data_IF_966605199280
#
_entry.id   IF_966605199280
#
_cell.length_a   1.000
_cell.length_b   1.000
_cell.length_c   1.000
_cell.angle_alpha   90.00
_cell.angle_beta   90.00
_cell.angle_gamma   90.00
#
_symmetry.space_group_name_H-M   'P 1'
#
loop_
_entity.id
_entity.type
_entity.pdbx_description
1 polymer ?
#
# COMPACT_ATOMS: atom_id res chain seq x y z
N UNK A 1 3.39 -17.05 4.18
CA UNK A 1 2.85 -17.18 2.89
C UNK A 1 3.21 -15.74 2.35
N UNK A 2 1.82 -14.71 2.24
CA UNK A 2 1.34 -13.42 1.56
C UNK A 2 2.71 -12.31 2.62
N UNK A 3 2.67 -12.67 3.78
CA UNK A 3 3.10 -11.54 4.67
C UNK A 3 5.00 -11.23 4.31
N UNK A 4 5.27 -12.22 3.91
CA UNK A 4 7.04 -12.48 3.95
C UNK A 4 7.09 -12.98 2.60
N UNK A 5 8.49 -12.76 2.70
CA UNK A 5 8.94 -12.40 1.34
C UNK A 5 9.36 -14.15 1.10
N UNK A 6 8.94 -14.14 -0.52
CA UNK A 6 9.10 -15.17 -1.10
C UNK A 6 8.14 -16.49 -0.08
N UNK A 7 7.32 -15.74 0.64
CA UNK A 7 6.49 -17.15 1.84
C UNK A 7 7.66 -17.18 2.87
N UNK A 8 9.15 -17.12 2.88
CA UNK A 8 9.64 -17.60 3.90
C UNK A 8 9.93 -16.54 5.13
N UNK A 9 9.81 -16.71 6.44
CA UNK A 9 9.52 -16.36 7.72
C UNK A 9 10.80 -16.83 7.94
N UNK A 10 11.98 -15.53 7.85
CA UNK A 10 13.57 -15.30 8.88
C UNK A 10 13.79 -14.12 8.73
N UNK A 11 13.42 -14.33 10.60
CA UNK A 11 13.84 -12.88 11.30
C UNK A 11 12.57 -11.94 10.69
N UNK A 12 13.57 -10.85 11.66
CA UNK A 12 12.23 -9.70 11.39
C UNK A 12 12.09 -8.78 10.34
N UNK A 13 13.46 -8.62 9.13
CA UNK A 13 13.19 -8.27 7.94
C UNK A 13 13.24 -8.94 6.77
N UNK A 14 12.61 -10.65 7.09
CA UNK A 14 11.53 -11.17 6.12
C UNK A 14 10.43 -10.33 5.93
N UNK A 15 9.82 -9.91 6.70
CA UNK A 15 8.41 -9.40 6.87
C UNK A 15 8.34 -8.14 5.86
N UNK A 16 7.36 -8.25 5.10
CA UNK A 16 7.17 -7.62 3.59
C UNK A 16 6.86 -5.89 4.67
N UNK A 17 7.50 -5.08 4.89
CA UNK A 17 7.14 -4.09 6.10
C UNK A 17 6.62 -3.13 5.00
N UNK A 18 7.34 -2.29 4.02
CA UNK A 18 7.03 -1.37 2.84
C UNK A 18 6.18 -1.91 2.09
N UNK A 19 4.93 -1.50 1.88
CA UNK A 19 3.66 -1.88 1.12
C UNK A 19 3.75 -2.27 -0.21
N UNK A 20 4.80 -1.31 -1.26
CA UNK A 20 4.71 -1.06 -1.97
C UNK A 20 5.80 -2.79 -2.27
N UNK A 21 6.33 -3.15 -1.34
CA UNK A 21 6.91 -4.54 -1.65
C UNK A 21 6.40 -5.35 -1.70
N UNK A 22 5.45 -5.62 -0.69
CA UNK A 22 4.49 -6.24 -0.32
C UNK A 22 3.73 -6.54 -2.02
N UNK A 23 3.91 -5.56 -1.69
CA UNK A 23 2.65 -5.62 -3.73
C UNK A 23 3.61 -5.90 -4.72
N UNK A 24 4.94 -6.09 -4.73
CA UNK A 24 5.79 -6.51 -5.65
C UNK A 24 5.95 -7.92 -5.62
N UNK A 25 6.06 -8.48 -4.15
CA UNK A 25 6.76 -10.04 -3.70
C UNK A 25 5.61 -10.96 -4.72
N UNK A 26 4.02 -10.27 -3.74
CA UNK A 26 2.86 -11.09 -3.71
C UNK A 26 2.21 -11.02 -5.27
N UNK A 27 3.05 -9.94 -6.35
CA UNK A 27 2.74 -10.38 -7.73
C UNK A 27 3.62 -11.00 -8.12
N UNK A 28 5.38 -11.04 -7.81
CA UNK A 28 5.83 -12.69 -8.24
C UNK A 28 5.25 -14.16 -7.80
N UNK A 29 4.53 -13.76 -6.46
CA UNK A 29 3.61 -14.79 -6.18
C UNK A 29 2.48 -15.20 -6.98
N UNK A 30 1.96 -14.57 -7.76
CA UNK A 30 0.60 -14.61 -8.31
C UNK A 30 -0.36 -14.50 -7.91
N UNK A 31 -0.53 -13.94 -6.93
CA UNK A 31 -1.49 -13.84 -5.87
C UNK A 31 -2.32 -12.38 -6.01
N UNK A 32 -1.98 -11.57 -6.26
CA UNK A 32 -2.43 -10.22 -7.02
C UNK A 32 -1.96 -9.61 -7.58
N UNK A 33 -2.42 -8.34 -8.62
CA UNK A 33 -1.56 -7.86 -9.93
C UNK A 33 -2.20 -6.52 -9.48
N UNK A 34 -1.20 -5.84 -9.84
CA UNK A 34 -1.57 -4.16 -9.78
C UNK A 34 -1.95 -4.12 -11.34
N UNK A 35 -2.89 -3.33 -11.10
CA UNK A 35 -4.15 -2.97 -12.09
C UNK A 35 -3.94 -1.29 -12.30
N UNK A 36 -3.05 -0.74 -11.62
CA UNK A 36 -3.37 0.69 -11.67
C UNK A 36 -2.88 1.22 -12.69
N UNK A 37 -1.78 0.52 -13.64
CA UNK A 37 -1.47 1.09 -15.20
C UNK A 37 -2.42 0.88 -15.93
N UNK A 38 -2.99 -0.23 -15.67
CA UNK A 38 -4.08 -0.73 -16.79
C UNK A 38 -5.21 0.42 -16.85
N UNK A 39 -5.60 0.71 -15.35
CA UNK A 39 -7.36 1.79 -15.11
C UNK A 39 -6.89 3.30 -15.62
N UNK A 40 -5.47 3.50 -15.68
CA UNK A 40 -5.08 5.02 -16.40
C UNK A 40 -4.52 5.82 -15.41
N UNK A 41 -3.71 4.71 -14.20
CA UNK A 41 -2.66 5.60 -13.34
C UNK A 41 -1.34 5.91 -13.57
N UNK A 42 -0.90 6.79 -13.23
CA UNK A 42 0.09 7.52 -13.92
C UNK A 42 1.53 6.84 -12.81
N UNK A 43 2.67 7.51 -13.69
CA UNK A 43 3.82 6.90 -12.94
C UNK A 43 4.34 7.59 -11.83
N UNK A 44 4.63 7.05 -10.42
CA UNK A 44 5.13 7.08 -9.34
C UNK A 44 6.48 6.44 -9.14
N UNK A 45 7.23 7.20 -8.41
CA UNK A 45 8.59 7.51 -7.93
C UNK A 45 8.81 7.19 -6.35
N UNK A 46 9.28 6.70 -5.98
CA UNK A 46 8.89 6.40 -3.84
C UNK A 46 10.74 6.36 -3.77
N UNK A 47 10.85 7.10 -2.67
CA UNK A 47 12.41 7.47 -2.51
C UNK A 47 12.18 7.12 -0.94
N UNK A 48 11.96 5.85 -0.74
CA UNK A 48 11.71 5.02 1.02
C UNK A 48 13.32 5.10 1.66
N UNK A 49 13.24 5.31 2.70
CA UNK A 49 14.42 4.94 3.82
C UNK A 49 14.26 5.49 5.31
N UNK A 50 12.78 5.84 5.34
CA UNK A 50 11.86 5.66 6.90
C UNK A 50 12.18 4.69 7.87
N UNK A 51 12.21 3.81 7.88
CA UNK A 51 12.86 2.44 8.25
C UNK A 51 14.14 2.92 8.94
N UNK A 52 14.59 2.44 8.03
CA UNK A 52 16.44 2.47 8.14
C UNK A 52 17.43 3.31 8.97
N UNK A 53 15.90 4.70 8.75
CA UNK A 53 16.94 6.69 9.27
C UNK A 53 15.85 6.68 10.75
N UNK A 54 15.05 5.68 10.77
CA UNK A 54 14.69 5.69 12.44
C UNK A 54 14.11 4.74 12.95
N UNK A 55 15.29 3.90 12.91
CA UNK A 55 14.92 2.77 13.50
C UNK A 55 14.23 2.90 15.08
N UNK A 56 14.70 3.94 16.32
CA UNK A 56 14.29 4.02 17.28
C UNK A 56 12.48 3.76 17.15
N UNK A 57 12.00 4.01 16.42
CA UNK A 57 10.61 4.04 16.60
C UNK A 57 10.18 2.13 16.09
N UNK A 58 11.10 1.32 16.04
CA UNK A 58 11.26 -0.42 15.64
C UNK A 58 11.45 -1.13 16.72
N UNK A 59 11.03 -1.71 17.43
CA UNK A 59 11.63 -2.17 18.52
C UNK A 59 13.05 -3.12 17.98
N UNK A 60 12.38 -4.29 17.17
CA UNK A 60 13.64 -5.13 16.82
C UNK A 60 14.57 -4.39 15.83
N UNK A 61 14.23 -3.69 15.60
CA UNK A 61 15.59 -2.24 14.67
C UNK A 61 16.55 -2.23 16.05
N UNK A 62 15.93 -1.62 17.23
CA UNK A 62 16.62 -0.89 18.32
C UNK A 62 17.41 -2.26 19.33
N UNK A 63 16.73 -3.54 18.97
CA UNK A 63 17.34 -4.94 19.53
C UNK A 63 18.39 -5.47 18.67
N UNK A 64 18.25 -4.87 17.29
CA UNK A 64 19.01 -6.07 16.90
C UNK A 64 19.48 -4.49 15.60
N UNK A 65 20.21 -4.07 15.07
CA UNK A 65 21.44 -3.28 14.73
C UNK A 65 21.27 -3.49 14.00
N UNK A 66 21.65 -4.94 13.68
CA UNK A 66 22.46 -5.11 12.33
C UNK A 66 21.19 -5.50 11.02
N UNK A 67 20.00 -5.54 11.50
CA UNK A 67 19.00 -5.32 10.87
C UNK A 67 18.68 -4.42 9.72
N UNK A 68 19.07 -2.79 10.16
CA UNK A 68 19.09 -1.44 9.90
C UNK A 68 19.84 -1.74 8.64
N UNK A 69 21.09 -2.42 8.47
CA UNK A 69 21.70 -2.80 6.86
C UNK A 69 20.99 -3.09 5.87
N UNK A 70 19.94 -4.66 6.38
CA UNK A 70 19.54 -5.42 5.41
C UNK A 70 18.07 -4.62 5.36
N UNK A 71 17.24 -3.81 5.59
CA UNK A 71 15.84 -2.80 5.57
C UNK A 71 16.82 -1.37 4.60
N UNK A 72 17.98 -1.13 4.75
CA UNK A 72 18.85 0.17 4.30
C UNK A 72 18.59 -0.82 2.19
N UNK A 73 19.03 -1.85 2.46
CA UNK A 73 19.28 -2.24 1.71
C UNK A 73 18.01 -2.67 0.57
N UNK A 74 17.22 -3.60 1.34
CA UNK A 74 15.41 -3.99 1.19
C UNK A 74 15.06 -2.06 0.05
N UNK A 75 15.01 -0.99 1.11
CA UNK A 75 14.64 0.09 0.84
C UNK A 75 15.36 0.48 -0.65
N UNK A 76 16.66 0.48 -0.42
CA UNK A 76 16.76 0.67 -2.10
C UNK A 76 16.64 -0.06 -3.02
N UNK A 77 16.69 -1.52 -3.05
CA UNK A 77 15.87 -2.13 -3.95
C UNK A 77 14.57 -1.78 -4.50
N UNK A 78 13.81 -1.26 -3.30
CA UNK A 78 12.05 -0.78 -3.73
C UNK A 78 12.39 0.33 -4.28
N UNK A 79 12.94 1.43 -4.22
CA UNK A 79 13.04 2.98 -4.75
C UNK A 79 13.50 2.35 -6.56
N UNK A 80 14.27 1.49 -6.76
CA UNK A 80 15.21 1.17 -8.01
C UNK A 80 13.41 0.48 -9.04
N UNK A 81 12.54 0.13 -8.35
CA UNK A 81 11.49 -0.20 -9.16
C UNK A 81 10.76 0.86 -9.89
N UNK A 82 9.90 0.69 -10.84
CA UNK A 82 8.77 1.15 -11.51
C UNK A 82 7.48 0.80 -10.60
N UNK A 83 6.76 2.08 -10.22
CA UNK A 83 5.36 2.26 -9.77
C UNK A 83 4.28 2.88 -10.74
N UNK A 84 3.01 2.73 -10.16
CA UNK A 84 2.05 3.75 -11.01
C UNK A 84 1.23 3.86 -9.66
N UNK A 85 0.41 4.79 -9.91
CA UNK A 85 -0.85 5.16 -8.93
C UNK A 85 -2.12 6.01 -9.25
N UNK A 86 -3.02 6.10 -8.76
CA UNK A 86 -3.83 7.11 -9.19
C UNK A 86 -4.12 8.53 -8.49
N UNK A 87 -3.65 9.52 -8.81
CA UNK A 87 -3.84 11.12 -8.08
C UNK A 87 -5.02 10.53 -7.27
N UNK A 88 -5.20 11.41 -6.02
CA UNK A 88 -6.62 12.04 -5.57
C UNK A 88 -7.44 12.52 -6.08
N UNK A 89 -7.37 13.41 -7.30
CA UNK A 89 -8.11 14.13 -7.84
C UNK A 89 -8.59 13.45 -9.26
N UNK A 90 -7.81 12.11 -9.54
CA UNK A 90 -8.94 11.19 -11.00
C UNK A 90 -8.89 9.99 -10.25
N UNK A 91 -9.01 9.64 -8.77
CA UNK A 91 -9.76 8.86 -8.14
C UNK A 91 -11.27 8.72 -8.69
N UNK A 92 -12.07 9.56 -8.52
CA UNK A 92 -13.97 9.30 -9.46
C UNK A 92 -13.92 9.29 -10.61
N UNK A 93 -12.79 9.76 -11.64
CA UNK A 93 -13.09 9.58 -12.79
C UNK A 93 -12.48 8.17 -13.78
N UNK A 94 -11.88 7.53 -12.38
CA UNK A 94 -11.45 6.30 -12.94
C UNK A 94 -12.15 5.47 -12.18
N UNK A 95 -13.36 5.32 -11.08
CA UNK A 95 -13.61 4.44 -10.03
C UNK A 95 -14.82 3.38 -10.60
N UNK A 96 -15.01 3.82 -11.66
CA UNK A 96 -16.36 2.57 -12.40
C UNK A 96 -15.22 1.61 -12.92
N UNK A 97 -13.93 1.72 -12.85
CA UNK A 97 -13.07 0.63 -13.33
C UNK A 97 -12.20 -0.09 -12.53
N UNK A 98 -12.91 0.35 -10.86
CA UNK A 98 -12.41 -0.14 -9.39
C UNK A 98 -13.73 -1.40 -9.22
N UNK A 99 -13.53 -2.77 -8.18
CA UNK A 99 -14.46 -3.16 -8.42
C UNK A 99 -14.57 -3.66 -6.97
N UNK A 100 -15.70 -3.81 -6.12
CA UNK A 100 -15.61 -4.65 -4.91
C UNK A 100 -14.85 -5.75 -4.66
N UNK A 101 -13.80 -5.36 -3.48
CA UNK A 101 -12.87 -6.38 -3.09
C UNK A 101 -11.31 -6.16 -3.96
N UNK A 102 -11.30 -5.24 -4.59
CA UNK A 102 -10.05 -4.84 -4.85
C UNK A 102 -9.31 -4.11 -4.10
N UNK A 103 -8.15 -4.14 -3.81
CA UNK A 103 -7.39 -4.13 -2.76
C UNK A 103 -6.79 -3.14 -2.86
N UNK A 104 -7.02 -1.66 -1.72
CA UNK A 104 -6.96 -0.21 -2.50
C UNK A 104 -5.24 -0.10 -1.08
N UNK A 105 -4.42 0.76 -1.56
CA UNK A 105 -3.39 1.40 -0.83
C UNK A 105 -3.07 2.50 -1.41
N UNK A 106 -3.54 3.55 -0.11
CA UNK A 106 -3.69 5.27 0.27
C UNK A 106 -2.09 5.32 0.24
N UNK A 107 -1.13 5.99 -1.55
CA UNK A 107 -0.08 6.51 -1.54
C UNK A 107 -0.42 7.97 -0.33
N UNK A 108 0.88 8.32 0.23
CA UNK A 108 1.55 8.94 1.06
C UNK A 108 2.45 10.01 0.82
N UNK A 109 2.47 10.89 1.20
CA UNK A 109 3.30 12.08 1.23
C UNK A 109 4.50 12.28 2.44
N UNK A 110 4.34 11.30 3.44
CA UNK A 110 5.13 11.29 4.20
C UNK A 110 6.80 11.04 3.38
N UNK A 111 7.36 11.88 4.05
CA UNK A 111 9.06 11.25 3.50
C UNK A 111 9.59 9.80 4.15
N UNK A 112 10.07 9.24 2.82
CA UNK A 112 10.31 7.68 3.90
C UNK A 112 9.45 6.95 3.26
N UNK A 113 8.34 7.11 2.97
CA UNK A 113 6.95 5.86 3.05
C UNK A 113 6.45 6.01 1.59
N UNK A 114 5.90 5.04 1.69
CA UNK A 114 5.16 4.75 0.18
C UNK A 114 3.59 4.72 0.27
N UNK A 115 3.26 4.04 1.61
CA UNK A 115 1.78 3.47 1.57
C UNK A 115 1.46 4.45 2.90
N UNK A 116 0.76 4.89 2.80
CA UNK A 116 0.15 5.85 4.41
C UNK A 116 -1.12 4.81 4.97
N UNK A 117 -1.64 4.10 4.26
CA UNK A 117 -3.18 2.87 4.88
C UNK A 117 -3.83 2.39 3.64
N UNK A 118 -4.26 1.06 4.15
CA UNK A 118 -4.74 -0.09 3.45
C UNK A 118 -6.37 -0.12 3.46
N UNK A 119 -6.79 -0.80 2.61
CA UNK A 119 -8.24 -1.38 3.06
C UNK A 119 -8.57 -1.99 1.31
N UNK A 120 -10.13 -2.20 1.15
CA UNK A 120 -10.83 -2.70 0.42
C UNK A 120 -11.73 -1.74 0.02
N UNK A 121 -11.84 -1.74 -1.66
CA UNK A 121 -12.43 -0.88 -2.49
C UNK A 121 -14.26 -2.02 -1.73
N UNK A 122 -15.24 -1.43 -1.61
CA UNK A 122 -16.79 -1.54 -1.90
C UNK A 122 -17.73 -0.31 -2.81
N UNK A 123 -17.93 -1.33 -3.35
CA UNK A 123 -19.48 -0.35 -4.26
C UNK A 123 -20.61 -0.69 -3.65
N UNK A 124 -21.14 0.27 -2.82
CA UNK A 124 -22.56 0.99 -2.35
C UNK A 124 -23.76 0.82 -3.31
N UNK A 125 -24.68 0.80 -2.79
CA UNK A 125 -25.46 0.99 -3.23
C UNK A 125 -25.87 2.26 -4.38
N UNK A 126 -25.63 3.33 -3.46
CA UNK A 126 -25.22 4.47 -4.49
C UNK A 126 -24.76 4.03 -5.47
N UNK A 127 -23.94 3.27 -6.16
CA UNK A 127 -23.34 3.29 -7.01
C UNK A 127 -21.47 3.69 -7.38
N UNK A 128 -21.14 4.08 -6.28
CA UNK A 128 -19.93 4.89 -5.50
C UNK A 128 -18.77 3.52 -5.04
N UNK A 129 -17.73 4.60 -5.05
CA UNK A 129 -16.45 2.96 -4.43
C UNK A 129 -16.65 3.41 -3.16
N UNK A 130 -16.70 2.99 -1.94
CA UNK A 130 -16.47 3.42 -0.65
C UNK A 130 -15.27 2.55 -0.07
N UNK A 131 -15.08 2.49 1.42
CA UNK A 131 -13.28 1.95 1.50
C UNK A 131 -13.84 1.36 2.91
N UNK A 132 -13.70 0.19 2.73
CA UNK A 132 -13.97 -1.28 3.54
C UNK A 132 -12.45 -1.44 4.37
N UNK A 133 -12.18 -0.60 5.84
CA UNK A 133 -10.77 -0.49 6.07
C UNK A 133 -10.92 -0.28 7.88
N UNK A 134 -10.06 -0.73 8.90
CA UNK A 134 -9.52 -0.64 9.82
C UNK A 134 -8.92 0.62 10.25
N UNK A 135 -9.61 1.93 10.67
CA UNK A 135 -9.37 3.61 10.58
C UNK A 135 -8.10 3.42 12.05
N UNK A 136 -8.15 2.81 12.81
CA UNK A 136 -7.28 2.67 13.68
C UNK A 136 -6.97 1.68 14.69
N UNK A 137 -5.74 1.56 15.06
CA UNK A 137 -5.37 0.13 16.33
C UNK A 137 -6.67 0.19 17.21
N UNK A 138 -7.37 -0.92 17.21
CA UNK A 138 -8.15 -0.71 18.36
C UNK A 138 -9.70 -0.38 18.26
N UNK A 139 -9.99 0.09 16.60
CA UNK A 139 -11.58 0.17 16.38
C UNK A 139 -11.91 -1.36 15.33
N UNK A 140 -13.42 -1.10 15.21
CA UNK A 140 -13.56 -2.11 14.50
C UNK A 140 -13.95 -1.49 13.14
N UNK A 141 -13.51 -2.88 12.30
CA UNK A 141 -13.44 -2.50 10.68
C UNK A 141 -15.02 -1.72 10.51
N UNK A 142 -15.04 -0.73 9.38
CA UNK A 142 -16.20 0.17 8.72
C UNK A 142 -15.90 0.53 7.69
N UNK A 143 -17.15 0.74 6.98
CA UNK A 143 -17.32 1.51 5.57
C UNK A 143 -17.22 2.53 5.73
N UNK A 144 -15.92 3.24 4.82
CA UNK A 144 -16.56 4.84 5.24
C UNK A 144 -18.02 5.41 4.68
N UNK A 145 -18.09 6.73 5.35
CA UNK A 145 -19.83 7.37 4.88
C UNK A 145 -19.41 7.81 3.27
N UNK A 146 -18.68 8.73 3.11
CA UNK A 146 -18.10 9.12 2.18
C UNK A 146 -17.18 8.28 0.95
N UNK A 147 -17.79 8.56 -0.03
CA UNK A 147 -16.64 7.83 -1.13
C UNK A 147 -14.70 7.63 -1.08
N UNK A 148 -14.41 7.20 -1.61
CA UNK A 148 -12.99 6.70 -1.67
C UNK A 148 -12.56 7.62 -2.20
N UNK A 149 -12.66 8.92 -3.15
CA UNK A 149 -12.35 9.97 -3.68
C UNK A 149 -12.46 10.69 -2.98
N UNK A 150 -13.29 10.98 -2.03
CA UNK A 150 -13.52 12.40 -0.89
C UNK A 150 -13.06 11.49 -0.08
N UNK A 151 -12.94 10.56 0.90
CA UNK A 151 -12.03 9.98 2.19
C UNK A 151 -10.39 10.20 1.99
N UNK A 152 -10.04 9.99 0.12
CA UNK A 152 -8.88 10.11 -0.01
C UNK A 152 -8.53 11.50 0.41
N UNK A 153 -8.56 12.95 -0.35
CA UNK A 153 -8.42 14.07 -0.27
C UNK A 153 -8.88 14.06 1.03
N UNK A 154 -10.01 13.89 1.84
CA UNK A 154 -9.65 14.44 3.15
C UNK A 154 -8.51 14.53 4.05
N UNK A 155 -7.75 13.71 3.68
CA UNK A 155 -6.55 13.70 4.28
C UNK A 155 -5.51 13.66 3.86
N UNK A 156 -4.86 15.44 4.28
CA UNK A 156 -3.74 16.15 3.23
C UNK A 156 -2.58 14.82 3.31
N UNK A 157 -2.43 14.17 4.08
CA UNK A 157 -1.04 13.51 3.72
C UNK A 157 -1.33 12.15 2.50
N UNK A 158 -2.51 11.75 2.24
CA UNK A 158 -2.74 11.38 0.68
C UNK A 158 -2.65 11.58 -0.16
N UNK A 159 -1.72 11.02 -1.08
CA UNK A 159 -1.61 11.35 -2.92
C UNK A 159 -2.43 10.98 -3.57
N UNK A 160 -3.02 9.83 -3.42
CA UNK A 160 -3.73 8.95 -4.52
C UNK A 160 -3.91 7.24 -4.26
N UNK A 161 -4.28 6.34 -4.80
CA UNK A 161 -4.00 4.88 -4.56
C UNK A 161 -3.47 4.27 -5.34
N UNK A 162 -2.96 3.11 -4.79
CA UNK A 162 -2.73 1.99 -5.65
C UNK A 162 -3.72 0.84 -6.07
N UNK A 163 -4.04 0.17 -6.50
CA UNK A 163 -5.46 -0.51 -7.06
C UNK A 163 -4.79 -2.11 -7.11
N UNK A 164 -4.74 -2.76 -6.48
CA UNK A 164 -4.34 -4.35 -6.36
C UNK A 164 -5.97 -5.33 -6.91
N UNK A 165 -5.84 -6.08 -7.91
CA UNK A 165 -6.84 -7.36 -8.24
C UNK A 165 -6.31 -8.43 -7.29
N UNK A 166 -6.84 -9.46 -6.68
CA UNK A 166 -6.33 -10.82 -6.56
C UNK A 166 -6.76 -11.59 -7.83
N UNK A 167 -6.03 -12.63 -7.84
CA UNK A 167 -5.59 -13.35 -8.76
C UNK A 167 -6.44 -14.63 -8.77
N UNK A 168 -7.82 -14.96 -9.11
CA UNK A 168 -8.49 -15.98 -8.38
C UNK A 168 -7.38 -17.66 -9.22
N UNK A 169 -7.29 -18.67 -9.15
CA UNK A 169 -6.71 -19.86 -9.49
C UNK A 169 -7.45 -20.19 -10.41
#
# INVERSE_FOLDING_TARGET
>A
FIRYRDGKLDKYPSRLHYFSDWIYNNQQKSIVKDITEEIGGKKIKFDLNFMSENPKYYKQLVENPEFIAIVSKQEKEINSRQYYYIPEDDIEKLESKIQSGDLIALTTSDKGLDIGHVGLAIKMDNGRIHFLHAPLAGSKVQITETPLSDYAKKIKKHTGIIVLRVIEP
#
